data_IF_104043895872
#
_entry.id   IF_104043895872
#
_cell.length_a   1.000
_cell.length_b   1.000
_cell.length_c   1.000
_cell.angle_alpha   90.00
_cell.angle_beta   90.00
_cell.angle_gamma   90.00
#
_symmetry.space_group_name_H-M   'P 1'
#
loop_
_entity.id
_entity.type
_entity.pdbx_description
1 polymer ?
#
# COMPACT_ATOMS: atom_id res chain seq x y z
N UNK A 1 20.01 4.64 -13.20
CA UNK A 1 19.83 3.48 -12.47
C UNK A 1 19.38 3.54 -11.12
N UNK A 2 18.30 3.10 -10.49
CA UNK A 2 17.93 3.31 -9.10
C UNK A 2 18.09 1.74 -8.53
N UNK A 3 18.00 1.79 -7.02
CA UNK A 3 18.47 0.52 -6.67
C UNK A 3 17.54 0.60 -5.14
N UNK A 4 16.73 -0.48 -5.58
CA UNK A 4 15.33 -0.66 -4.22
C UNK A 4 16.26 -1.55 -3.49
N UNK A 5 16.47 -1.34 -2.28
CA UNK A 5 17.40 -2.21 -0.86
C UNK A 5 16.35 -2.61 0.08
N UNK A 6 16.15 -4.16 0.28
CA UNK A 6 15.27 -4.56 1.04
C UNK A 6 16.27 -4.95 2.37
N UNK A 7 15.63 -4.54 3.91
CA UNK A 7 15.94 -4.93 4.49
C UNK A 7 15.36 -5.71 6.19
N UNK A 8 15.98 -6.41 6.08
CA UNK A 8 14.73 -7.58 7.29
C UNK A 8 15.25 -6.89 8.46
N UNK A 9 13.77 -6.57 9.06
CA UNK A 9 13.57 -6.35 10.50
C UNK A 9 12.67 -7.30 11.29
N UNK A 10 13.30 -7.35 12.15
CA UNK A 10 13.31 -8.47 13.26
C UNK A 10 12.42 -8.74 14.86
N UNK A 11 12.12 -7.07 15.04
CA UNK A 11 11.11 -6.60 15.92
C UNK A 11 9.52 -7.06 15.88
N UNK A 12 9.43 -7.41 16.35
CA UNK A 12 8.05 -8.27 16.77
C UNK A 12 6.90 -7.56 16.39
N UNK A 13 6.72 -5.85 17.12
CA UNK A 13 5.75 -5.39 16.71
C UNK A 13 6.05 -4.23 15.12
N UNK A 14 7.18 -3.63 14.64
CA UNK A 14 7.24 -3.44 13.94
C UNK A 14 6.86 -3.31 12.57
N UNK A 15 6.55 -2.84 11.99
CA UNK A 15 5.34 -2.99 11.02
C UNK A 15 6.61 -2.38 9.93
N UNK A 16 6.00 -2.74 8.30
CA UNK A 16 7.05 -2.88 7.03
C UNK A 16 7.14 -1.10 7.22
N UNK A 17 8.03 -0.68 6.27
CA UNK A 17 7.87 0.78 5.80
C UNK A 17 8.89 1.05 4.46
N UNK A 18 8.61 2.13 3.61
CA UNK A 18 9.91 2.27 2.53
C UNK A 18 9.82 3.67 2.87
N UNK A 19 11.44 3.86 2.44
CA UNK A 19 12.01 5.40 2.62
C UNK A 19 12.79 5.35 1.75
N UNK A 20 12.41 6.69 0.99
CA UNK A 20 13.46 7.20 -0.39
C UNK A 20 14.58 7.99 0.15
N UNK A 21 15.55 7.50 -0.46
CA UNK A 21 16.91 8.21 -0.21
C UNK A 21 16.99 10.05 -0.65
N UNK A 22 15.81 10.35 -1.36
CA UNK A 22 16.25 11.29 -1.86
C UNK A 22 14.29 11.90 -2.15
N UNK A 23 13.57 12.16 -1.30
CA UNK A 23 12.49 12.41 -1.41
C UNK A 23 11.70 13.25 -2.73
N UNK A 24 12.53 14.22 -2.59
CA UNK A 24 12.44 15.46 -3.70
C UNK A 24 12.09 14.67 -4.84
N UNK A 25 13.57 13.79 -5.40
CA UNK A 25 13.64 12.79 -6.49
C UNK A 25 12.64 12.35 -7.02
N UNK A 26 12.15 11.28 -5.71
CA UNK A 26 10.63 10.58 -5.44
C UNK A 26 9.62 11.34 -6.41
N UNK A 27 9.29 12.22 -6.33
CA UNK A 27 8.13 13.01 -6.70
C UNK A 27 8.11 13.58 -8.09
N UNK A 28 9.26 14.29 -8.43
CA UNK A 28 9.94 15.19 -9.17
C UNK A 28 10.33 14.74 -10.68
N UNK A 29 9.86 13.31 -11.11
CA UNK A 29 10.61 12.29 -12.20
C UNK A 29 11.90 12.27 -12.57
N UNK A 30 12.59 12.46 -11.29
CA UNK A 30 14.16 11.92 -11.75
C UNK A 30 14.27 10.73 -10.91
N UNK A 31 13.64 10.04 -9.79
CA UNK A 31 13.83 9.15 -8.84
C UNK A 31 14.48 9.24 -8.19
N UNK A 32 14.52 8.27 -6.87
CA UNK A 32 15.52 7.71 -6.34
C UNK A 32 15.56 6.25 -6.01
N UNK A 33 16.56 6.52 -5.39
CA UNK A 33 16.86 4.51 -4.63
C UNK A 33 15.92 4.57 -3.48
N UNK A 34 15.37 3.96 -3.18
CA UNK A 34 14.80 2.91 -2.14
C UNK A 34 15.23 2.33 -1.31
N UNK A 35 14.54 2.52 0.00
CA UNK A 35 14.91 1.32 1.16
C UNK A 35 13.14 0.90 1.60
N UNK A 36 13.09 -0.26 1.27
CA UNK A 36 12.35 -1.06 2.05
C UNK A 36 12.59 -2.41 3.28
N UNK A 37 11.97 -1.51 4.29
CA UNK A 37 11.92 -2.37 5.54
C UNK A 37 10.96 -3.17 5.86
N UNK A 38 11.29 -4.88 5.90
CA UNK A 38 10.37 -5.82 5.57
C UNK A 38 10.17 -6.56 7.13
N UNK A 39 9.01 -6.37 7.56
CA UNK A 39 8.93 -7.45 8.85
C UNK A 39 8.71 -8.88 8.24
N UNK A 40 9.24 -9.66 8.31
CA UNK A 40 8.32 -11.13 7.71
C UNK A 40 7.43 -11.53 8.69
N UNK A 41 7.58 -11.82 10.32
CA UNK A 41 6.10 -11.69 11.27
C UNK A 41 4.87 -10.75 11.11
N UNK A 42 5.46 -9.56 10.56
CA UNK A 42 4.49 -8.83 10.54
C UNK A 42 2.46 -9.45 9.64
N UNK A 43 1.85 -9.37 10.65
CA UNK A 43 0.51 -10.14 9.95
C UNK A 43 -0.57 -9.51 10.72
N UNK A 44 -0.87 -8.23 10.55
CA UNK A 44 -1.56 -7.40 10.92
C UNK A 44 -3.28 -7.67 10.05
N UNK A 45 -4.35 -7.35 11.21
CA UNK A 45 -5.23 -7.03 10.57
C UNK A 45 -5.39 -6.08 9.59
N UNK A 46 -6.32 -6.36 7.99
CA UNK A 46 -6.49 -4.97 7.35
C UNK A 46 -7.85 -5.15 7.23
N UNK A 47 -8.45 -4.08 7.09
CA UNK A 47 -9.86 -4.39 6.30
C UNK A 47 -9.79 -4.35 4.79
N UNK A 48 -10.92 -5.76 4.71
CA UNK A 48 -10.50 -6.75 3.67
C UNK A 48 -11.94 -6.23 3.49
N UNK A 49 -12.21 -6.20 1.64
CA UNK A 49 -13.85 -6.36 1.19
C UNK A 49 -13.95 -7.99 0.90
N UNK A 50 -15.49 -8.01 1.56
CA UNK A 50 -16.42 -9.20 1.06
C UNK A 50 -17.19 -8.94 -0.67
N UNK A 51 -16.69 -9.59 -1.39
CA UNK A 51 -17.46 -8.96 -2.30
C UNK A 51 -18.81 -9.07 -2.72
N UNK A 52 -19.18 -10.46 -2.20
CA UNK A 52 -21.07 -10.85 -1.67
C UNK A 52 -21.73 -9.61 -1.54
N UNK A 53 -21.04 -8.99 -0.10
CA UNK A 53 -21.84 -8.45 0.74
C UNK A 53 -21.43 -6.62 0.42
N UNK A 54 -20.18 -6.06 -0.21
CA UNK A 54 -19.62 -5.04 -0.05
C UNK A 54 -19.22 -4.52 1.29
N UNK A 55 -19.13 -5.28 2.14
CA UNK A 55 -19.14 -4.84 3.21
C UNK A 55 -17.26 -5.14 3.50
N UNK A 56 -16.38 -4.26 4.19
CA UNK A 56 -15.44 -4.24 4.65
C UNK A 56 -15.07 -5.38 5.80
N UNK A 57 -14.44 -6.19 6.07
CA UNK A 57 -13.97 -6.53 7.86
C UNK A 57 -12.38 -6.81 8.04
N UNK A 58 -12.06 -6.97 9.20
CA UNK A 58 -10.20 -7.11 9.27
C UNK A 58 -9.87 -8.52 8.98
N UNK A 59 -9.16 -8.66 8.04
CA UNK A 59 -8.53 -10.20 7.89
C UNK A 59 -7.01 -10.25 8.11
N UNK A 60 -6.30 -10.85 8.34
CA UNK A 60 -5.30 -11.41 8.42
C UNK A 60 -4.54 -10.86 7.23
N UNK A 61 -3.66 -10.09 6.85
CA UNK A 61 -2.23 -10.11 6.17
C UNK A 61 -1.16 -10.91 6.25
N UNK A 62 -1.32 -11.67 4.92
CA UNK A 62 -0.02 -12.56 4.74
C UNK A 62 1.20 -11.49 4.47
N UNK A 63 2.44 -11.59 5.12
CA UNK A 63 3.56 -10.93 5.37
C UNK A 63 4.19 -10.78 3.67
N UNK A 64 3.81 -11.69 3.08
CA UNK A 64 4.45 -11.40 1.33
C UNK A 64 3.63 -10.40 0.43
N UNK A 65 1.96 -10.11 1.24
CA UNK A 65 1.59 -8.94 0.59
C UNK A 65 1.98 -7.53 0.92
N UNK A 66 2.68 -7.83 2.50
CA UNK A 66 2.46 -6.35 3.24
C UNK A 66 4.20 -6.56 2.95
N UNK A 67 4.82 -6.99 1.88
CA UNK A 67 6.17 -6.99 1.66
C UNK A 67 5.81 -6.09 -0.16
N UNK A 68 5.27 -6.68 -0.46
CA UNK A 68 4.59 -6.30 -1.71
C UNK A 68 4.02 -4.48 -2.04
N UNK A 69 3.67 -4.14 -0.93
CA UNK A 69 2.96 -3.02 -0.83
C UNK A 69 4.08 -1.95 -0.64
N UNK A 70 4.99 -2.65 0.28
CA UNK A 70 6.41 -1.15 0.36
C UNK A 70 6.96 -1.29 -1.02
N UNK A 71 7.17 -2.62 -1.63
CA UNK A 71 7.70 -2.36 -2.96
C UNK A 71 6.93 -1.56 -4.07
N UNK A 72 5.90 -1.78 -3.99
CA UNK A 72 5.02 -0.75 -5.09
C UNK A 72 5.59 0.50 -4.59
N UNK A 73 5.10 0.87 -3.56
CA UNK A 73 5.70 2.08 -3.37
C UNK A 73 6.86 2.71 -3.61
N UNK A 74 8.22 1.93 -3.26
CA UNK A 74 9.78 2.03 -3.86
C UNK A 74 9.42 2.28 -5.34
N UNK A 75 8.42 1.29 -6.06
CA UNK A 75 8.69 1.20 -7.93
C UNK A 75 8.44 2.63 -7.90
N UNK A 76 7.27 3.32 -7.45
CA UNK A 76 6.89 4.49 -7.98
C UNK A 76 8.10 5.72 -7.81
N UNK A 77 8.45 5.64 -6.10
CA UNK A 77 9.53 6.57 -6.35
C UNK A 77 10.51 6.60 -6.86
N UNK A 78 11.10 4.99 -7.41
CA UNK A 78 12.46 4.93 -7.90
C UNK A 78 12.20 5.37 -9.29
N UNK A 79 10.63 5.69 -9.96
CA UNK A 79 10.39 6.60 -11.22
C UNK A 79 10.35 7.09 -11.24
N UNK A 80 10.36 8.46 -10.19
CA UNK A 80 10.17 9.88 -9.37
C UNK A 80 8.67 10.05 -9.95
N UNK A 81 7.55 9.08 -9.89
CA UNK A 81 6.30 9.48 -9.86
C UNK A 81 5.19 9.62 -8.51
N UNK A 82 5.83 8.88 -7.54
CA UNK A 82 5.60 9.07 -5.98
C UNK A 82 4.49 9.94 -5.88
N UNK A 83 3.33 9.94 -5.06
CA UNK A 83 2.63 11.09 -4.88
C UNK A 83 2.46 11.95 -3.65
N UNK A 84 3.01 12.67 -3.61
CA UNK A 84 3.36 13.65 -1.85
C UNK A 84 2.69 13.20 -0.96
N UNK A 85 2.72 13.16 0.16
CA UNK A 85 1.92 12.67 0.91
C UNK A 85 0.88 13.55 1.38
N UNK A 86 1.17 15.54 1.65
CA UNK A 86 0.67 16.08 1.51
C UNK A 86 -0.91 16.08 1.22
N UNK A 87 -0.60 15.64 -0.43
CA UNK A 87 -1.80 15.01 -0.93
C UNK A 87 -2.64 13.85 -0.42
N UNK A 88 -4.08 14.80 0.34
CA UNK A 88 -4.99 13.75 0.56
C UNK A 88 -6.19 13.80 0.04
N UNK A 89 -6.86 12.82 0.00
CA UNK A 89 -8.52 12.91 -0.24
C UNK A 89 -9.59 11.63 0.84
N UNK A 90 -10.89 12.78 0.89
CA UNK A 90 -11.63 11.75 1.59
C UNK A 90 -12.21 10.29 0.79
N UNK A 91 -12.04 9.21 1.59
CA UNK A 91 -13.46 8.02 0.53
C UNK A 91 -14.26 7.41 1.49
N UNK A 92 -15.06 6.96 0.86
CA UNK A 92 -16.10 6.04 1.73
C UNK A 92 -15.72 4.13 1.58
N UNK A 93 -16.26 3.82 2.65
CA UNK A 93 -16.75 2.07 2.47
C UNK A 93 -17.54 2.13 3.41
N UNK A 94 -18.22 0.28 2.70
CA UNK A 94 -19.12 -0.11 3.91
C UNK A 94 -18.52 -0.93 5.28
N UNK A 95 -18.36 -0.40 6.45
CA UNK A 95 -18.34 -1.70 7.69
C UNK A 95 -18.51 -3.26 7.61
N UNK A 96 -18.63 -3.96 7.90
CA UNK A 96 -19.01 -5.61 8.26
C UNK A 96 -20.35 -4.94 9.57
N UNK A 97 -20.91 -3.90 9.86
CA UNK A 97 -22.46 -3.92 10.04
C UNK A 97 -23.31 -2.93 9.21
N UNK A 98 -22.78 -2.77 7.85
CA UNK A 98 -23.19 -1.96 6.91
C UNK A 98 -23.76 -0.54 7.30
N UNK A 99 -23.01 -0.10 7.95
CA UNK A 99 -22.58 1.44 8.10
C UNK A 99 -21.59 2.06 7.44
N UNK A 100 -21.85 3.02 6.62
CA UNK A 100 -21.11 3.81 5.76
C UNK A 100 -20.04 4.65 6.90
N UNK A 101 -18.66 4.43 6.77
CA UNK A 101 -17.53 5.15 7.06
C UNK A 101 -17.05 6.26 6.04
N UNK A 102 -16.48 6.78 6.35
CA UNK A 102 -15.85 8.30 5.75
C UNK A 102 -14.40 8.70 6.65
N UNK A 103 -13.20 7.98 5.74
CA UNK A 103 -11.93 8.21 5.77
C UNK A 103 -11.24 9.03 4.91
N UNK A 104 -10.06 10.00 5.95
CA UNK A 104 -8.95 10.73 5.06
C UNK A 104 -7.86 9.61 5.03
N UNK A 105 -7.35 9.72 3.56
CA UNK A 105 -6.12 9.11 2.89
C UNK A 105 -5.15 9.63 2.03
N UNK A 106 -3.73 9.20 2.26
CA UNK A 106 -3.26 9.77 1.05
C UNK A 106 -3.24 9.09 0.18
N UNK A 107 -3.19 10.56 -1.62
CA UNK A 107 -3.51 9.76 -2.38
C UNK A 107 -2.19 8.52 -2.60
N UNK A 108 -1.14 8.77 -2.39
CA UNK A 108 -0.04 7.92 -2.15
C UNK A 108 -0.61 6.68 -1.70
N UNK A 109 -1.02 6.35 -0.61
CA UNK A 109 -1.61 4.70 0.15
C UNK A 109 -2.65 4.37 -1.35
N UNK A 110 -3.69 5.16 -1.24
CA UNK A 110 -4.78 5.29 -2.27
C UNK A 110 -4.19 4.84 -3.41
N UNK A 111 -3.66 4.85 -3.86
CA UNK A 111 -2.72 4.38 -5.26
C UNK A 111 -2.56 3.01 -5.35
N UNK A 112 -1.69 3.09 -3.76
CA UNK A 112 -0.68 1.56 -3.54
C UNK A 112 -1.71 0.68 -3.35
N UNK A 113 -2.57 0.70 -2.52
CA UNK A 113 -3.71 -0.39 -2.54
C UNK A 113 -4.14 -0.14 -3.38
N UNK A 114 -4.52 0.46 -4.55
CA UNK A 114 -5.38 0.33 -5.89
C UNK A 114 -7.13 0.81 -5.00
N UNK A 115 -7.49 1.43 -4.07
CA UNK A 115 -8.44 2.41 -4.09
C UNK A 115 -8.94 3.25 -4.97
N UNK A 116 -7.80 4.46 -5.09
CA UNK A 116 -7.47 5.42 -6.40
C UNK A 116 -6.82 5.84 -7.03
N UNK A 117 -6.63 6.46 -7.52
CA UNK A 117 -5.83 7.36 -8.39
C UNK A 117 -4.47 6.39 -8.88
N UNK A 118 -4.76 5.24 -9.46
CA UNK A 118 -4.18 4.19 -10.33
C UNK A 118 -3.47 4.63 -11.44
N UNK A 119 -2.38 4.58 -11.96
CA UNK A 119 -2.24 5.02 -13.29
C UNK A 119 -2.27 3.31 -14.22
N UNK A 120 -2.63 3.85 -15.43
CA UNK A 120 -2.52 2.96 -16.25
C UNK A 120 -0.91 2.50 -16.16
N UNK A 121 -1.44 0.87 -16.15
CA UNK A 121 0.06 0.07 -16.12
C UNK A 121 0.56 -0.33 -14.85
N UNK A 122 0.19 0.55 -13.67
CA UNK A 122 0.87 0.30 -12.48
C UNK A 122 0.49 -0.59 -11.68
N UNK A 123 0.82 -1.24 -10.74
CA UNK A 123 0.59 -2.52 -9.98
C UNK A 123 0.09 -1.58 -9.21
N UNK A 124 -0.70 -2.84 -8.02
CA UNK A 124 -1.54 -2.05 -6.58
C UNK A 124 -1.31 -3.61 -6.11
N UNK A 125 -1.22 -3.24 -4.50
CA UNK A 125 -1.91 -4.38 -3.32
C UNK A 125 -3.17 -5.06 -4.17
N UNK A 126 -4.17 -4.81 -4.81
CA UNK A 126 -5.31 -5.39 -4.63
C UNK A 126 -4.69 -6.47 -6.24
N UNK A 127 -3.74 -5.68 -7.16
CA UNK A 127 -3.78 -6.99 -8.09
C UNK A 127 -3.08 -8.13 -7.65
N UNK A 128 -1.72 -7.87 -6.17
CA UNK A 128 -1.07 -9.21 -5.81
C UNK A 128 -2.29 -9.97 -5.15
N UNK A 129 -3.04 -9.30 -4.46
CA UNK A 129 -3.79 -9.93 -3.87
C UNK A 129 -4.91 -10.97 -4.74
N UNK A 130 -5.38 -10.13 -5.80
CA UNK A 130 -5.82 -11.13 -7.03
C UNK A 130 -5.40 -12.43 -7.06
N UNK A 131 -4.11 -11.67 -7.65
CA UNK A 131 -2.70 -13.21 -8.33
C UNK A 131 -3.10 -14.24 -6.96
N UNK A 132 -2.68 -14.05 -5.98
CA UNK A 132 -2.75 -14.99 -4.72
C UNK A 132 -4.24 -15.63 -4.34
N UNK A 133 -5.24 -15.17 -5.03
CA UNK A 133 -6.86 -15.66 -4.77
C UNK A 133 -7.18 -15.06 -3.51
N UNK A 134 -6.72 -13.60 -3.05
CA UNK A 134 -7.00 -13.24 -1.61
C UNK A 134 -8.09 -12.20 -2.33
N UNK A 135 -9.03 -11.61 -1.18
CA UNK A 135 -10.28 -10.67 -1.72
C UNK A 135 -9.74 -8.92 -1.12
N UNK A 136 -9.85 -8.49 -1.79
CA UNK A 136 -8.89 -6.68 -2.48
C UNK A 136 -9.21 -6.66 -0.87
N UNK A 137 -8.40 -5.64 -0.64
CA UNK A 137 -8.80 -4.63 0.73
C UNK A 137 -9.45 -3.16 0.10
N UNK A 138 -10.68 -3.04 0.63
CA UNK A 138 -11.60 -2.58 0.81
C UNK A 138 -11.58 -0.81 1.31
N UNK A 139 -10.48 -0.49 2.17
CA UNK A 139 -10.19 0.25 3.29
C UNK A 139 -8.20 0.51 3.69
N UNK A 140 -7.79 2.05 3.92
CA UNK A 140 -6.75 1.44 4.68
C UNK A 140 -6.39 1.43 5.95
#
# INVERSE_FOLDING_TARGET
KRIMTINIISEKEEGNFETDDNPTNAINGKGSNVNVHFNPESNPDIPTLNRKTGRVSNKKRPSQVGLAHEMIHGDRSMRGVAIEYSESESYSYMNNRGQRVMETLSKEEAATVGLNHVKKNDITENDIRKDQGLNPRGAY
#
